data_IF_781774735839
#
_entry.id   IF_781774735839
#
_cell.length_a   1.000
_cell.length_b   1.000
_cell.length_c   1.000
_cell.angle_alpha   90.00
_cell.angle_beta   90.00
_cell.angle_gamma   90.00
#
_symmetry.space_group_name_H-M   'P 1'
#
loop_
_entity.id
_entity.type
_entity.pdbx_description
1 polymer ?
#
# COMPACT_ATOMS: atom_id res chain seq x y z
N UNK A 1 6.05 -25.09 -31.72
CA UNK A 1 6.33 -23.97 -31.97
C UNK A 1 6.92 -23.40 -30.44
N UNK A 2 7.79 -22.89 -30.53
CA UNK A 2 8.49 -22.67 -29.04
C UNK A 2 8.18 -21.00 -28.41
N UNK A 3 8.00 -20.83 -27.26
CA UNK A 3 8.29 -19.27 -26.92
C UNK A 3 8.63 -19.50 -25.66
N UNK A 4 9.41 -20.16 -24.96
CA UNK A 4 10.22 -20.25 -23.88
C UNK A 4 11.33 -20.13 -23.94
N UNK A 5 11.68 -18.71 -24.25
CA UNK A 5 13.25 -18.70 -24.81
C UNK A 5 13.97 -17.56 -24.99
N UNK A 6 13.67 -16.21 -24.69
CA UNK A 6 14.02 -15.28 -25.05
C UNK A 6 13.89 -13.73 -23.75
N UNK A 7 15.01 -13.78 -23.33
CA UNK A 7 15.04 -12.29 -22.32
C UNK A 7 14.28 -12.79 -20.78
N UNK A 8 15.25 -12.97 -19.57
CA UNK A 8 14.46 -12.97 -18.55
C UNK A 8 13.71 -11.16 -18.21
N UNK A 9 13.09 -11.27 -18.51
CA UNK A 9 12.39 -10.18 -17.77
C UNK A 9 11.19 -10.53 -16.85
N UNK A 10 12.16 -10.32 -15.52
CA UNK A 10 11.01 -10.55 -14.77
C UNK A 10 10.30 -9.76 -14.79
N UNK A 11 8.26 -9.60 -14.48
CA UNK A 11 7.28 -8.31 -14.77
C UNK A 11 8.20 -7.21 -13.83
N UNK A 12 7.92 -6.28 -14.50
CA UNK A 12 8.26 -4.58 -14.04
C UNK A 12 6.83 -4.35 -12.69
N UNK A 13 7.72 -5.08 -11.55
CA UNK A 13 6.58 -5.13 -10.21
C UNK A 13 6.85 -3.68 -9.68
N UNK A 14 5.66 -3.13 -9.12
CA UNK A 14 5.79 -2.10 -8.55
C UNK A 14 5.50 -2.63 -6.64
N UNK A 15 6.44 -1.69 -6.28
CA UNK A 15 6.58 -2.28 -4.74
C UNK A 15 6.45 -1.40 -3.96
N UNK A 16 5.05 -2.15 -2.79
CA UNK A 16 4.60 -1.31 -1.90
C UNK A 16 4.37 -1.66 -0.81
N UNK A 17 4.34 -1.03 0.34
CA UNK A 17 3.99 -1.33 1.88
C UNK A 17 3.12 -0.74 2.45
N UNK A 18 1.87 -1.71 2.05
CA UNK A 18 0.44 -1.22 2.85
C UNK A 18 0.64 -0.90 4.11
N UNK A 19 -0.28 0.10 4.55
CA UNK A 19 0.08 1.17 5.97
C UNK A 19 1.18 2.17 6.36
N UNK A 20 2.14 2.34 4.90
CA UNK A 20 2.82 3.13 5.28
C UNK A 20 2.74 4.49 4.51
N UNK A 21 1.98 5.28 4.75
CA UNK A 21 1.18 6.02 4.27
C UNK A 21 1.81 7.32 4.61
N UNK A 22 2.97 7.72 5.18
CA UNK A 22 3.87 9.03 5.14
C UNK A 22 5.43 8.64 4.99
N UNK A 23 5.49 7.38 4.62
CA UNK A 23 6.90 6.74 3.77
C UNK A 23 8.19 7.28 4.38
N UNK A 24 8.01 6.57 5.60
CA UNK A 24 8.97 6.36 6.59
C UNK A 24 9.68 4.86 6.12
N UNK A 25 9.01 3.82 5.65
CA UNK A 25 9.34 2.83 5.61
C UNK A 25 8.45 1.84 7.10
N UNK A 26 8.34 2.37 8.28
CA UNK A 26 7.42 1.86 9.45
C UNK A 26 5.87 2.01 9.11
N UNK A 27 5.16 1.59 10.05
CA UNK A 27 3.56 1.27 10.00
C UNK A 27 3.18 1.45 11.69
N UNK A 28 3.20 2.69 11.85
CA UNK A 28 3.23 3.06 13.02
C UNK A 28 2.26 4.19 13.11
N UNK A 29 1.52 4.61 14.39
CA UNK A 29 0.54 5.56 14.90
C UNK A 29 0.63 6.97 13.14
N UNK A 30 1.85 7.42 13.57
CA UNK A 30 1.78 8.53 12.36
C UNK A 30 1.07 8.33 10.85
N UNK A 31 1.06 7.30 10.30
CA UNK A 31 0.70 7.01 9.73
C UNK A 31 -1.11 7.28 9.48
N UNK A 32 -1.67 6.69 10.35
CA UNK A 32 -3.15 7.02 10.46
C UNK A 32 -3.85 8.32 10.35
N UNK A 33 -2.52 9.42 11.27
CA UNK A 33 -2.70 10.63 11.30
C UNK A 33 -1.99 11.17 10.09
N UNK A 34 -1.11 10.70 9.12
CA UNK A 34 -0.93 11.60 8.18
C UNK A 34 -2.08 11.43 7.15
N UNK A 35 -2.49 10.27 6.95
CA UNK A 35 -3.79 9.98 6.00
C UNK A 35 -5.01 10.38 6.66
N UNK A 36 -5.45 10.88 8.09
CA UNK A 36 -6.46 11.40 8.40
C UNK A 36 -6.21 13.01 8.11
N UNK A 37 -5.09 13.31 8.32
CA UNK A 37 -4.47 14.93 7.48
C UNK A 37 -4.34 14.86 6.34
N UNK A 38 -4.42 13.99 5.13
CA UNK A 38 -4.60 14.33 3.82
C UNK A 38 -6.40 14.44 4.24
N UNK A 39 -6.77 13.60 4.26
CA UNK A 39 -8.12 13.14 4.30
C UNK A 39 -9.28 14.94 4.57
N UNK A 40 -8.63 15.09 6.16
CA UNK A 40 -9.41 16.12 6.55
C UNK A 40 -8.47 17.46 6.85
N UNK A 41 -7.03 17.67 6.42
CA UNK A 41 -6.99 19.19 6.20
C UNK A 41 -6.25 19.33 5.06
N UNK A 42 -7.61 18.97 4.40
CA UNK A 42 -7.67 20.18 2.82
C UNK A 42 -6.29 19.65 1.87
N UNK A 43 -5.79 18.52 2.28
CA UNK A 43 -4.83 18.05 1.05
C UNK A 43 -3.62 18.99 1.10
N UNK A 44 -3.32 19.47 2.42
CA UNK A 44 -2.07 20.14 2.68
C UNK A 44 -1.11 19.77 3.40
N UNK A 45 -0.94 18.04 3.59
CA UNK A 45 -0.03 17.31 3.59
C UNK A 45 0.14 16.02 2.10
N UNK A 46 1.62 16.55 1.79
CA UNK A 46 1.37 15.58 0.67
C UNK A 46 0.88 14.27 0.56
N UNK A 47 0.23 13.96 -0.48
CA UNK A 47 -0.03 12.96 -0.68
C UNK A 47 0.78 11.73 -0.71
N UNK A 48 0.50 10.57 0.11
CA UNK A 48 0.99 9.34 0.10
C UNK A 48 2.17 9.13 -1.38
N UNK A 49 3.22 8.95 -0.66
CA UNK A 49 3.94 8.51 -2.32
C UNK A 49 3.74 7.38 -3.31
N UNK A 50 3.06 6.97 -2.33
CA UNK A 50 2.08 5.45 -3.22
C UNK A 50 0.78 6.09 -2.41
N UNK A 51 -0.06 5.82 -3.38
CA UNK A 51 -1.69 6.03 -2.41
C UNK A 51 -2.45 4.79 -2.58
N UNK A 52 -1.64 3.57 -3.11
CA UNK A 52 -2.02 2.25 -2.94
C UNK A 52 -1.36 1.77 -1.56
N UNK A 53 -0.40 2.41 -0.57
CA UNK A 53 0.02 2.53 0.29
C UNK A 53 -1.18 2.66 1.37
N UNK A 54 -1.53 3.55 1.32
CA UNK A 54 -2.97 3.90 1.98
C UNK A 54 -4.05 3.09 2.05
N UNK A 55 -4.32 2.71 0.89
CA UNK A 55 -5.33 1.94 0.40
C UNK A 55 -5.28 0.28 1.48
N UNK A 56 -5.55 0.27 2.84
CA UNK A 56 -5.43 -0.62 3.47
C UNK A 56 -6.16 -1.56 3.50
N UNK A 57 -7.68 -1.53 2.87
CA UNK A 57 -8.60 -2.52 3.38
C UNK A 57 -8.46 -2.87 1.33
N UNK A 58 -7.83 -2.45 0.51
CA UNK A 58 -7.64 -3.33 -0.93
C UNK A 58 -9.00 -2.63 -1.54
N UNK A 59 -9.77 -1.95 -1.18
CA UNK A 59 -11.45 -1.33 -1.75
C UNK A 59 -11.15 0.04 -2.81
N UNK A 60 -9.97 0.02 -2.88
CA UNK A 60 -9.67 1.02 -4.37
C UNK A 60 -10.21 2.43 -3.73
N UNK A 61 -10.46 2.83 -2.91
CA UNK A 61 -10.69 4.09 -2.17
C UNK A 61 -9.41 4.47 -0.86
N UNK A 62 -9.67 5.80 -0.91
CA UNK A 62 -8.92 6.79 -0.34
C UNK A 62 -9.81 7.30 0.86
N UNK A 63 -10.40 6.66 2.09
CA UNK A 63 -10.97 7.09 3.07
C UNK A 63 -10.79 6.72 4.68
N UNK A 64 -11.58 7.24 5.54
CA UNK A 64 -11.49 7.22 6.64
C UNK A 64 -11.38 5.35 7.44
N UNK A 65 -12.30 4.58 6.64
CA UNK A 65 -11.42 2.88 6.45
C UNK A 65 -10.25 2.67 6.58
N UNK A 66 -9.70 3.01 5.87
CA UNK A 66 -7.62 2.93 5.42
C UNK A 66 -7.44 3.36 7.08
N UNK A 67 -7.46 4.38 7.42
CA UNK A 67 -6.90 5.18 8.85
C UNK A 67 -7.63 4.34 9.92
N UNK A 68 -8.44 3.83 9.79
CA UNK A 68 -9.25 2.57 10.73
C UNK A 68 -8.43 1.14 10.77
N UNK A 69 -8.35 0.85 9.30
CA UNK A 69 -7.87 -0.27 9.50
C UNK A 69 -5.99 -0.69 9.70
N UNK A 70 -5.70 0.82 9.22
CA UNK A 70 -4.13 0.52 10.37
C UNK A 70 -4.03 0.70 11.29
N UNK A 71 -5.04 1.54 12.08
CA UNK A 71 -4.96 1.74 13.72
C UNK A 71 -5.61 0.09 14.44
N UNK A 72 -6.79 -0.52 13.39
CA UNK A 72 -6.90 -2.09 13.99
C UNK A 72 -5.76 -2.86 13.92
N UNK A 73 -5.19 -2.79 12.37
CA UNK A 73 -3.70 -3.36 12.30
C UNK A 73 -2.94 -3.49 13.83
N UNK A 74 -3.04 -2.20 14.22
CA UNK A 74 -1.27 -1.73 14.86
C UNK A 74 -2.05 -2.24 16.54
N UNK A 75 -3.40 -2.13 16.81
CA UNK A 75 -3.73 -2.39 18.25
C UNK A 75 -4.71 -3.49 18.25
N UNK A 76 -5.72 -3.76 17.42
CA UNK A 76 -6.88 -4.50 17.58
C UNK A 76 -6.30 -6.00 17.32
N UNK A 77 -4.96 -6.69 16.61
CA UNK A 77 -4.60 -7.55 16.00
C UNK A 77 -6.00 -7.93 14.71
N UNK A 78 -5.95 -6.69 13.83
CA UNK A 78 -6.58 -6.77 12.85
C UNK A 78 -5.66 -7.24 11.96
N UNK A 79 -6.35 -6.85 10.24
CA UNK A 79 -5.39 -7.69 9.17
C UNK A 79 -5.28 -6.51 8.48
N UNK A 80 -4.38 -5.98 7.26
CA UNK A 80 -3.90 -5.85 6.00
C UNK A 80 -4.66 -6.23 5.23
N UNK A 81 -5.15 -5.84 4.07
CA UNK A 81 -4.86 -6.41 2.50
C UNK A 81 -4.13 -6.04 1.65
N UNK A 82 -3.30 -6.42 1.09
CA UNK A 82 -2.30 -6.25 0.10
C UNK A 82 -2.95 -6.25 -1.57
N UNK A 83 -1.98 -5.25 -2.25
CA UNK A 83 -2.93 -4.72 -3.84
C UNK A 83 -3.11 -6.56 -4.49
N UNK A 84 -2.65 -8.07 -4.29
CA UNK A 84 -3.28 -9.14 -4.63
C UNK A 84 -4.34 -9.57 -4.31
N UNK A 85 -4.82 -9.20 -2.82
CA UNK A 85 -5.83 -9.25 -2.20
C UNK A 85 -5.39 -10.41 -0.68
N UNK A 86 -4.01 -10.45 -0.77
CA UNK A 86 -3.68 -11.50 0.55
C UNK A 86 -3.65 -10.86 1.61
N UNK A 87 -4.55 -10.79 2.69
CA UNK A 87 -4.93 -10.65 4.05
C UNK A 87 -3.74 -11.36 5.04
N UNK A 88 -3.11 -10.10 5.83
CA UNK A 88 -1.62 -10.44 6.37
C UNK A 88 -1.96 -9.55 7.73
N UNK A 89 -1.67 -10.27 8.51
CA UNK A 89 -1.36 -9.78 10.14
C UNK A 89 0.23 -9.19 10.45
N UNK A 90 0.17 -8.98 11.83
CA UNK A 90 1.26 -8.33 12.41
C UNK A 90 2.56 -9.53 12.19
N UNK A 91 2.04 -10.93 12.27
CA UNK A 91 3.23 -11.67 12.70
C UNK A 91 3.98 -12.07 11.24
N UNK A 92 2.59 -12.10 9.93
CA UNK A 92 2.48 -12.42 8.70
C UNK A 92 3.12 -11.24 7.57
N UNK A 93 3.41 -10.19 8.32
CA UNK A 93 3.14 -8.97 7.44
C UNK A 93 4.83 -8.42 6.89
N UNK A 94 4.95 -9.21 5.38
CA UNK A 94 5.89 -8.87 4.92
C UNK A 94 6.73 -7.68 4.67
N UNK A 95 5.87 -6.47 4.30
CA UNK A 95 6.90 -4.92 4.43
C UNK A 95 6.85 -4.61 3.14
N UNK A 96 7.66 -4.79 2.22
CA UNK A 96 7.84 -3.85 0.97
C UNK A 96 7.69 -4.95 0.34
N UNK A 97 6.42 -5.05 -0.51
CA UNK A 97 6.45 -6.38 -1.56
C UNK A 97 6.41 -6.07 -2.91
N UNK A 98 6.55 -6.33 -3.79
CA UNK A 98 6.51 -6.53 -5.44
C UNK A 98 5.04 -6.69 -5.69
N UNK A 99 4.13 -5.94 -6.64
CA UNK A 99 3.13 -6.77 -7.01
C UNK A 99 3.01 -6.10 -8.62
N UNK A 100 2.09 -6.92 -9.35
CA UNK A 100 1.81 -6.51 -10.78
C UNK A 100 1.36 -5.24 -10.70
N UNK A 101 2.32 -4.41 -11.93
CA UNK A 101 1.08 -2.96 -11.97
C UNK A 101 -0.32 -2.90 -12.24
N UNK A 102 -0.68 -4.09 -12.38
CA UNK A 102 -2.78 -3.96 -12.94
C UNK A 102 -3.27 -3.90 -10.93
N UNK A 103 -2.09 -4.80 -10.34
CA UNK A 103 -2.82 -4.86 -9.01
C UNK A 103 -2.60 -3.05 -8.16
N UNK A 104 -1.58 -2.76 -8.37
CA UNK A 104 -1.28 -1.44 -7.82
C UNK A 104 -2.09 -0.08 -8.44
N UNK A 105 -2.17 -0.36 -10.22
CA UNK A 105 -2.53 1.07 -10.84
C UNK A 105 -4.13 0.87 -11.26
N UNK A 106 -4.67 0.51 -9.88
CA UNK A 106 -5.91 0.76 -9.43
C UNK A 106 -6.64 2.32 -10.16
N UNK A 107 -8.00 2.92 -10.67
CA UNK A 107 -8.06 4.21 -11.13
C UNK A 107 -8.08 5.19 -9.88
N UNK A 108 -7.12 5.93 -9.23
CA UNK A 108 -7.29 6.74 -8.29
C UNK A 108 -6.06 6.56 -7.55
N UNK A 109 -6.08 5.19 -6.94
CA UNK A 109 -5.06 4.70 -5.80
C UNK A 109 -3.33 4.22 -6.55
N UNK A 110 -2.27 4.68 -7.58
CA UNK A 110 -1.61 4.62 -8.01
C UNK A 110 -0.14 5.16 -7.25
N UNK A 111 1.06 4.12 -8.08
CA UNK A 111 2.29 5.18 -7.34
C UNK A 111 3.18 5.84 -8.03
N UNK A 112 3.81 6.50 -7.37
CA UNK A 112 5.00 7.39 -8.47
C UNK A 112 6.45 6.99 -7.43
N UNK A 113 6.52 7.19 -6.39
CA UNK A 113 7.77 6.45 -5.83
C UNK A 113 7.39 4.74 -4.70
N UNK A 114 7.90 3.78 -5.86
CA UNK A 114 7.31 2.35 -4.54
C UNK A 114 8.62 2.55 -3.26
N UNK A 115 8.29 1.74 -2.62
CA UNK A 115 9.16 1.43 -1.05
C UNK A 115 10.29 0.84 -1.96
N UNK A 116 11.60 1.34 -1.67
CA UNK A 116 12.86 0.78 -1.86
C UNK A 116 12.76 -0.85 -1.57
N UNK A 117 13.25 -1.59 -1.79
CA UNK A 117 14.08 -2.98 -1.28
C UNK A 117 14.65 -2.82 -0.08
#
# INVERSE_FOLDING_TARGET
FDIIGERGVEPDLVYVRVGDTNGDAKIDIADAISLLGYLFGGGVKPPPGCKKSADANDDGKLDIADAIKILGYLFAQQTLILPDGTVVNAGTYPGCVGFLPEDVNDPGTGCLEPCGP
#
